data_IF_342807289958
#
_entry.id   IF_342807289958
#
_cell.length_a   1.000
_cell.length_b   1.000
_cell.length_c   1.000
_cell.angle_alpha   90.00
_cell.angle_beta   90.00
_cell.angle_gamma   90.00
#
_symmetry.space_group_name_H-M   'P 1'
#
loop_
_entity.id
_entity.type
_entity.pdbx_description
1 polymer ?
#
# COMPACT_ATOMS: atom_id res chain seq x y z
N UNK A 1 -11.51 0.41 -8.70
CA UNK A 1 -10.20 0.66 -10.17
C UNK A 1 -8.76 2.04 -9.80
N UNK A 2 -8.02 1.74 -9.78
CA UNK A 2 -7.12 2.49 -10.02
C UNK A 2 -6.44 3.01 -11.44
N UNK A 3 -5.93 4.03 -11.85
CA UNK A 3 -5.47 4.48 -13.37
C UNK A 3 -4.25 3.41 -13.67
N UNK A 4 -3.68 3.31 -12.61
CA UNK A 4 -2.27 2.55 -12.99
C UNK A 4 -2.57 1.12 -12.83
N UNK A 5 -4.25 0.31 -12.97
CA UNK A 5 -3.93 -0.97 -13.23
C UNK A 5 -4.43 -2.03 -14.33
N UNK A 6 -3.95 -2.76 -14.30
CA UNK A 6 -4.29 -3.70 -15.81
C UNK A 6 -5.28 -4.70 -15.58
N UNK A 7 -5.17 -5.98 -15.92
CA UNK A 7 -5.66 -6.83 -16.24
C UNK A 7 -5.06 -8.18 -15.26
N UNK A 8 -3.61 -8.20 -15.28
CA UNK A 8 -2.83 -8.90 -14.85
C UNK A 8 -3.35 -9.98 -13.36
N UNK A 9 -3.64 -8.75 -12.67
CA UNK A 9 -4.53 -9.70 -11.60
C UNK A 9 -5.05 -10.70 -11.39
N UNK A 10 -6.07 -10.62 -12.27
CA UNK A 10 -7.40 -11.07 -13.03
C UNK A 10 -6.82 -12.46 -13.79
N UNK A 11 -6.03 -12.04 -14.93
CA UNK A 11 -5.16 -13.24 -15.03
C UNK A 11 -4.43 -14.19 -14.25
N UNK A 12 -3.20 -13.48 -13.49
CA UNK A 12 -2.62 -14.57 -12.82
C UNK A 12 -3.23 -15.05 -11.61
N UNK A 13 -3.99 -14.55 -11.07
CA UNK A 13 -4.73 -14.94 -9.94
C UNK A 13 -6.20 -15.37 -9.67
N UNK A 14 -7.18 -14.82 -10.72
CA UNK A 14 -8.04 -15.18 -11.06
C UNK A 14 -9.15 -14.09 -9.50
N UNK A 15 -8.42 -13.18 -9.23
CA UNK A 15 -9.32 -11.68 -8.23
C UNK A 15 -9.95 -11.25 -8.95
N UNK A 16 -11.03 -10.84 -9.11
CA UNK A 16 -11.96 -9.45 -9.35
C UNK A 16 -12.35 -9.61 -10.75
N UNK A 17 -13.32 -9.41 -11.45
CA UNK A 17 -14.28 -9.07 -12.65
C UNK A 17 -13.34 -8.87 -13.70
N UNK A 18 -13.37 -9.49 -14.95
CA UNK A 18 -12.11 -9.79 -15.75
C UNK A 18 -12.76 -8.52 -17.02
N UNK A 19 -13.56 -7.81 -16.88
CA UNK A 19 -13.84 -6.28 -17.34
C UNK A 19 -13.31 -5.30 -17.35
N UNK A 20 -12.75 -5.19 -15.64
CA UNK A 20 -12.00 -4.20 -15.34
C UNK A 20 -10.48 -3.97 -15.26
N UNK A 21 -10.09 -2.68 -15.28
CA UNK A 21 -8.56 -3.03 -14.89
C UNK A 21 -8.43 -2.73 -13.22
N UNK A 22 -7.77 -3.78 -12.79
CA UNK A 22 -7.64 -3.44 -11.19
C UNK A 22 -6.12 -2.99 -11.05
N UNK A 23 -5.72 -2.02 -10.05
CA UNK A 23 -4.35 -1.83 -10.16
C UNK A 23 -4.42 -2.13 -8.40
N UNK A 24 -5.51 -2.47 -7.59
CA UNK A 24 -4.81 -3.01 -6.51
C UNK A 24 -6.73 -3.69 -5.58
N UNK A 25 -5.66 -4.97 -4.94
CA UNK A 25 -6.77 -5.95 -4.98
C UNK A 25 -6.39 -6.42 -3.14
N UNK A 26 -7.59 -6.00 -2.54
CA UNK A 26 -7.69 -6.49 -0.95
C UNK A 26 -7.66 -7.56 -0.97
N UNK A 27 -7.34 -8.71 -0.55
CA UNK A 27 -6.83 -10.13 -0.77
C UNK A 27 -7.58 -10.53 1.04
N UNK A 28 -6.82 -9.76 1.98
CA UNK A 28 -7.51 -10.03 3.16
C UNK A 28 -7.76 -8.88 4.21
N UNK A 29 -9.03 -8.35 4.08
CA UNK A 29 -8.89 -6.94 4.90
C UNK A 29 -10.24 -6.93 5.56
N UNK A 30 -10.34 -6.65 6.65
CA UNK A 30 -11.14 -6.06 7.82
C UNK A 30 -11.57 -4.89 7.80
N UNK A 31 -10.94 -4.04 7.04
CA UNK A 31 -11.30 -2.59 6.53
C UNK A 31 -12.58 -2.05 6.06
N UNK A 32 -13.57 -1.16 6.76
CA UNK A 32 -14.31 -0.31 6.06
C UNK A 32 -15.08 0.07 4.66
N UNK A 33 -13.64 0.33 4.13
CA UNK A 33 -13.44 0.48 3.00
C UNK A 33 -13.74 -0.51 2.25
N UNK A 34 -13.25 -1.87 2.81
CA UNK A 34 -13.27 -2.80 1.21
C UNK A 34 -13.08 -4.65 2.41
N UNK A 35 -14.40 -4.95 2.48
CA UNK A 35 -14.61 -6.17 3.60
C UNK A 35 -14.13 -6.87 2.62
N UNK A 36 -13.39 -8.09 3.11
CA UNK A 36 -12.85 -9.52 2.76
C UNK A 36 -14.06 -10.56 3.38
N UNK A 37 -14.96 -11.11 2.54
CA UNK A 37 -15.80 -12.16 3.07
C UNK A 37 -14.90 -14.02 2.62
N UNK A 38 -15.28 -14.50 3.82
CA UNK A 38 -15.29 -15.81 4.14
C UNK A 38 -15.33 -17.14 3.38
N UNK A 39 -15.21 -17.25 2.08
CA UNK A 39 -15.35 -18.20 0.78
C UNK A 39 -15.74 -19.66 1.28
N UNK A 40 -15.15 -20.18 2.75
CA UNK A 40 -15.38 -21.52 2.79
C UNK A 40 -15.68 -22.04 4.44
N UNK A 41 -15.89 -23.37 4.73
CA UNK A 41 -15.84 -23.77 6.14
C UNK A 41 -16.85 -23.27 6.78
N UNK A 42 -17.13 -23.41 8.04
CA UNK A 42 -18.60 -22.84 9.10
C UNK A 42 -18.40 -21.18 9.09
N UNK A 43 -17.74 -20.49 8.76
CA UNK A 43 -18.17 -18.95 8.40
C UNK A 43 -18.36 -18.26 7.37
N UNK A 44 -18.57 -19.73 6.46
CA UNK A 44 -18.82 -18.74 5.13
C UNK A 44 -19.86 -18.04 4.68
N UNK A 45 -19.53 -17.02 3.90
CA UNK A 45 -20.33 -15.81 3.68
C UNK A 45 -20.30 -14.50 4.94
N UNK A 46 -19.54 -14.81 5.45
CA UNK A 46 -19.13 -13.57 7.11
C UNK A 46 -18.15 -12.97 6.61
N UNK A 47 -17.84 -11.74 7.02
CA UNK A 47 -17.10 -11.00 6.94
C UNK A 47 -15.91 -11.28 7.59
N UNK A 48 -14.27 -10.99 7.46
CA UNK A 48 -13.77 -11.20 7.97
C UNK A 48 -13.44 -10.14 9.18
N UNK A 49 -14.03 -8.82 9.54
CA UNK A 49 -14.59 -8.06 10.51
C UNK A 49 -15.32 -9.01 11.11
N UNK A 50 -16.26 -9.30 11.01
CA UNK A 50 -17.57 -9.93 12.00
C UNK A 50 -16.77 -11.23 12.55
N UNK A 51 -16.15 -12.21 12.03
CA UNK A 51 -15.95 -13.20 12.35
C UNK A 51 -14.31 -12.96 13.31
N UNK A 52 -13.48 -11.82 12.89
CA UNK A 52 -12.63 -11.28 13.99
C UNK A 52 -12.76 -10.83 15.49
N UNK A 53 -13.80 -10.02 15.60
CA UNK A 53 -14.75 -9.79 16.32
C UNK A 53 -15.38 -10.55 17.32
N UNK A 54 -16.32 -11.54 16.32
CA UNK A 54 -16.98 -12.52 17.64
C UNK A 54 -16.27 -13.33 17.68
N UNK A 55 -15.15 -14.25 17.15
CA UNK A 55 -14.78 -15.11 17.09
C UNK A 55 -13.16 -14.59 17.90
N UNK A 56 -13.09 -14.56 18.26
CA UNK A 56 -10.90 -13.89 18.75
C UNK A 56 -10.49 -15.11 19.02
N UNK A 57 -11.43 -16.33 19.46
CA UNK A 57 -10.38 -17.44 19.63
C UNK A 57 -10.07 -17.82 18.40
N UNK A 58 -9.78 -17.74 17.17
CA UNK A 58 -9.90 -18.16 16.03
C UNK A 58 -7.99 -17.23 15.38
N UNK A 59 -7.90 -16.46 16.64
CA UNK A 59 -7.03 -14.94 16.28
C UNK A 59 -5.97 -14.91 17.89
N UNK A 60 -5.71 -16.13 18.03
CA UNK A 60 -4.70 -16.34 19.65
C UNK A 60 -5.37 -15.01 20.55
N UNK A 61 -6.87 -14.93 20.39
CA UNK A 61 -7.08 -13.97 21.79
C UNK A 61 -6.99 -12.42 21.46
N UNK A 62 -6.05 -12.22 20.12
CA UNK A 62 -5.79 -10.56 20.17
C UNK A 62 -6.44 -9.46 20.16
N UNK A 63 -5.61 -8.56 21.07
CA UNK A 63 -6.16 -7.64 21.71
C UNK A 63 -6.32 -6.41 21.05
N UNK A 64 -6.57 -5.93 19.92
CA UNK A 64 -6.57 -4.98 18.93
C UNK A 64 -8.14 -5.05 19.02
N UNK A 65 -8.70 -3.81 19.07
CA UNK A 65 -10.48 -3.54 18.70
C UNK A 65 -10.68 -3.74 16.98
N UNK A 66 -9.49 -3.73 16.13
CA UNK A 66 -9.95 -3.79 14.65
C UNK A 66 -8.89 -5.54 14.29
N UNK A 67 -9.30 -5.58 13.41
CA UNK A 67 -8.32 -6.74 12.79
C UNK A 67 -6.82 -5.92 12.29
N UNK A 68 -5.81 -6.12 12.68
CA UNK A 68 -4.43 -5.64 12.92
C UNK A 68 -4.21 -5.51 11.35
N UNK A 69 -4.43 -5.88 9.98
CA UNK A 69 -3.45 -6.02 9.08
C UNK A 69 -4.72 -5.88 8.17
N UNK A 70 -3.42 -5.83 6.85
CA UNK A 70 -4.39 -5.59 5.40
C UNK A 70 -3.25 -6.29 4.37
N UNK A 71 -3.92 -7.44 3.42
CA UNK A 71 -3.16 -7.55 3.17
C UNK A 71 -3.55 -7.49 1.35
N UNK A 72 -2.73 -6.90 0.39
CA UNK A 72 -3.13 -6.51 -0.99
C UNK A 72 -2.32 -7.56 -2.22
N UNK A 73 -2.92 -7.10 -3.16
CA UNK A 73 -2.24 -7.84 -4.52
C UNK A 73 -2.63 -6.48 -5.50
N UNK A 74 -1.22 -5.48 -5.87
CA UNK A 74 -1.05 -4.19 -6.09
C UNK A 74 -0.44 -4.59 -7.70
N UNK A 75 -1.18 -3.92 -9.06
CA UNK A 75 -0.29 -4.32 -10.12
C UNK A 75 0.11 -2.92 -10.60
N UNK A 76 0.86 -2.28 -10.70
CA UNK A 76 1.11 -1.02 -11.05
C UNK A 76 1.61 -0.79 -12.41
N UNK A 77 1.48 -0.14 -13.70
CA UNK A 77 1.31 0.09 -14.89
C UNK A 77 2.04 1.96 -15.03
N UNK A 78 1.58 2.65 -14.18
CA UNK A 78 2.12 3.79 -13.73
C UNK A 78 2.29 4.37 -12.85
N UNK A 79 3.77 5.32 -12.72
CA UNK A 79 4.23 5.47 -11.50
C UNK A 79 3.42 6.00 -10.42
N UNK A 80 3.52 5.82 -9.43
CA UNK A 80 2.70 6.00 -8.21
C UNK A 80 2.91 7.52 -7.58
N UNK A 81 2.14 8.33 -6.89
CA UNK A 81 2.30 8.77 -6.05
C UNK A 81 3.59 8.70 -4.86
N UNK A 82 4.60 9.82 -4.97
CA UNK A 82 5.69 9.98 -3.82
C UNK A 82 4.87 10.77 -2.26
N UNK A 83 4.65 9.46 -1.49
CA UNK A 83 3.47 9.37 -0.32
C UNK A 83 4.58 8.95 1.13
N UNK A 84 3.68 9.57 2.19
CA UNK A 84 4.42 8.81 3.25
C UNK A 84 3.08 8.23 4.30
N UNK A 85 3.31 7.35 5.37
CA UNK A 85 2.11 6.99 6.12
C UNK A 85 2.63 7.51 7.34
N UNK A 86 1.47 7.85 8.11
CA UNK A 86 1.66 8.03 9.71
C UNK A 86 1.94 6.85 10.58
N UNK A 87 2.72 7.13 11.94
CA UNK A 87 2.47 5.84 12.98
C UNK A 87 1.49 6.07 13.38
N UNK A 88 1.40 4.65 14.38
CA UNK A 88 0.46 4.53 15.50
C UNK A 88 -0.66 6.22 16.08
N UNK A 89 0.91 6.37 16.77
CA UNK A 89 0.83 7.63 17.51
C UNK A 89 -0.36 9.06 16.65
N UNK A 90 0.56 9.39 15.82
CA UNK A 90 -0.34 10.68 15.02
C UNK A 90 -1.60 9.58 14.40
N UNK A 91 -1.50 8.74 14.01
CA UNK A 91 -2.68 8.38 12.99
C UNK A 91 -3.75 8.50 14.00
N UNK A 92 -4.27 7.66 15.46
CA UNK A 92 -4.66 7.55 16.39
C UNK A 92 -5.11 9.52 16.61
N UNK A 93 -3.94 10.10 16.99
CA UNK A 93 -4.50 11.47 16.85
C UNK A 93 -5.22 12.48 15.77
N UNK A 94 -4.71 11.80 14.60
CA UNK A 94 -5.35 13.42 13.86
C UNK A 94 -6.39 12.01 12.65
N UNK A 95 -6.40 11.08 12.50
CA UNK A 95 -7.59 10.28 11.23
C UNK A 95 -8.32 9.29 12.49
N UNK A 96 -8.10 8.82 13.58
CA UNK A 96 -8.68 8.61 14.51
C UNK A 96 -8.48 7.17 13.79
N UNK A 97 -7.57 6.29 13.21
CA UNK A 97 -7.03 4.82 12.55
C UNK A 97 -5.73 4.79 12.91
N UNK A 98 -5.28 3.58 12.10
CA UNK A 98 -4.04 2.88 12.48
C UNK A 98 -2.48 3.78 11.71
N UNK A 99 -2.00 3.24 12.41
CA UNK A 99 -0.65 3.50 11.58
C UNK A 99 -0.71 2.67 10.45
N UNK A 100 0.34 3.28 9.32
CA UNK A 100 0.68 2.63 8.23
C UNK A 100 1.83 2.06 7.98
N UNK A 101 2.58 0.83 8.39
CA UNK A 101 3.92 0.32 8.03
C UNK A 101 3.49 -0.60 6.91
N UNK A 102 4.89 -0.96 6.26
CA UNK A 102 4.49 -1.50 5.12
C UNK A 102 5.47 -2.69 4.60
N UNK A 103 5.24 -3.88 4.07
CA UNK A 103 6.18 -5.11 3.83
C UNK A 103 5.17 -5.01 2.08
N UNK A 104 6.49 -5.03 1.72
CA UNK A 104 6.01 -5.25 -0.01
C UNK A 104 7.02 -6.56 -0.16
N UNK A 105 6.57 -7.86 -1.35
CA UNK A 105 7.38 -9.07 -1.84
C UNK A 105 7.11 -8.32 -3.04
N UNK A 106 8.10 -8.04 -4.07
CA UNK A 106 8.42 -7.81 -5.50
C UNK A 106 7.65 -9.46 -6.21
N UNK A 107 6.40 -9.03 -6.87
CA UNK A 107 6.07 -10.65 -7.46
C UNK A 107 6.67 -10.66 -8.93
N UNK A 108 6.60 -9.38 -9.73
CA UNK A 108 6.84 -9.58 -10.98
C UNK A 108 7.72 -7.51 -10.99
N UNK A 109 9.12 -7.60 -12.07
CA UNK A 109 9.20 -6.22 -12.33
C UNK A 109 9.88 -6.26 -13.56
N UNK A 110 9.39 -5.07 -13.87
CA UNK A 110 9.94 -4.45 -15.53
C UNK A 110 11.20 -4.16 -15.21
N UNK A 111 12.20 -4.08 -16.37
CA UNK A 111 13.38 -3.84 -16.27
C UNK A 111 13.62 -2.50 -16.01
N UNK A 112 14.35 -1.95 -15.68
CA UNK A 112 14.71 -0.34 -15.18
C UNK A 112 13.49 0.42 -14.00
N UNK A 113 12.61 -0.28 -13.74
CA UNK A 113 11.79 0.12 -12.51
C UNK A 113 12.95 -0.02 -11.37
N UNK A 114 12.15 1.09 -10.60
CA UNK A 114 12.89 1.74 -9.48
C UNK A 114 11.79 2.31 -8.34
N UNK A 115 12.31 1.91 -7.20
CA UNK A 115 11.67 2.78 -5.93
C UNK A 115 11.94 3.80 -5.52
N UNK A 116 11.18 4.82 -5.32
CA UNK A 116 11.91 6.14 -3.88
C UNK A 116 11.70 5.26 -2.90
N UNK A 117 12.49 5.98 -1.94
CA UNK A 117 13.00 5.36 -0.72
C UNK A 117 13.37 6.18 0.31
N UNK A 118 13.08 7.24 0.62
CA UNK A 118 13.78 8.25 1.84
C UNK A 118 13.61 9.59 0.46
N UNK A 119 15.19 10.25 1.60
CA UNK A 119 15.01 11.73 0.48
C UNK A 119 16.56 12.21 0.89
N UNK A 120 17.34 13.29 0.38
CA UNK A 120 18.58 13.54 0.57
C UNK A 120 18.51 14.99 1.39
N UNK A 121 17.88 15.70 1.84
CA UNK A 121 17.72 16.71 2.39
C UNK A 121 17.98 16.06 3.73
N UNK A 122 18.48 17.07 4.19
CA UNK A 122 19.38 17.34 6.13
C UNK A 122 18.72 18.07 6.67
N UNK A 123 17.54 18.94 6.45
CA UNK A 123 16.75 19.94 7.22
C UNK A 123 15.46 19.89 6.79
N UNK A 124 14.36 20.36 7.11
CA UNK A 124 13.47 20.60 6.99
C UNK A 124 13.35 21.42 5.87
N UNK A 125 13.54 22.78 6.02
CA UNK A 125 14.02 24.01 5.09
C UNK A 125 14.79 23.32 4.01
N UNK A 126 15.42 22.61 4.24
CA UNK A 126 16.37 22.25 2.54
C UNK A 126 15.18 21.13 2.25
N UNK A 127 14.52 20.64 3.02
CA UNK A 127 13.45 19.83 1.94
C UNK A 127 12.00 20.33 1.47
N UNK A 128 11.71 21.21 2.57
CA UNK A 128 10.95 22.57 2.34
C UNK A 128 10.97 23.13 0.83
N UNK A 129 12.51 23.77 0.70
CA UNK A 129 12.75 24.55 -0.32
C UNK A 129 13.00 23.72 -1.50
N UNK A 130 13.55 22.15 -1.40
CA UNK A 130 13.45 21.41 -2.70
C UNK A 130 11.92 21.05 -3.16
N UNK A 131 11.05 20.76 -2.17
CA UNK A 131 9.48 21.18 -3.12
C UNK A 131 8.83 22.46 -3.70
N UNK A 132 8.89 23.15 -2.79
CA UNK A 132 9.15 24.66 -3.83
C UNK A 132 9.56 24.43 -5.04
N UNK A 133 10.87 24.44 -5.07
CA UNK A 133 11.92 23.86 -6.25
C UNK A 133 11.47 23.22 -7.71
N UNK A 134 10.75 22.31 -6.93
CA UNK A 134 10.48 21.20 -7.44
C UNK A 134 11.51 20.05 -7.84
N UNK A 135 12.70 20.11 -7.21
CA UNK A 135 13.50 19.58 -7.41
C UNK A 135 13.69 17.79 -7.05
N UNK A 136 12.82 17.37 -7.58
CA UNK A 136 12.35 15.94 -7.10
C UNK A 136 13.26 15.23 -7.53
N UNK A 137 14.44 14.90 -8.67
CA UNK A 137 16.03 14.60 -9.22
C UNK A 137 16.61 14.32 -7.82
N UNK A 138 16.90 15.40 -7.16
CA UNK A 138 17.93 15.54 -6.65
C UNK A 138 17.21 15.41 -5.13
N UNK A 139 16.56 15.13 -5.03
CA UNK A 139 15.64 15.38 -3.42
C UNK A 139 15.57 13.67 -3.65
N UNK A 140 14.71 12.98 -3.99
CA UNK A 140 14.53 11.80 -3.68
C UNK A 140 15.73 10.80 -4.03
N UNK A 141 15.77 9.74 -2.78
CA UNK A 141 16.49 8.62 -3.04
C UNK A 141 15.95 7.10 -4.00
N UNK A 142 16.75 7.09 -5.16
CA UNK A 142 16.21 6.20 -6.19
C UNK A 142 16.67 5.04 -5.59
N UNK A 143 16.33 3.28 -5.85
CA UNK A 143 17.02 2.13 -5.78
C UNK A 143 16.58 1.31 -6.96
N UNK A 144 17.04 0.33 -7.66
CA UNK A 144 16.44 -0.70 -8.30
C UNK A 144 15.92 -1.71 -8.06
N UNK A 145 15.41 -2.17 -8.48
CA UNK A 145 14.51 -3.56 -7.42
C UNK A 145 14.43 -4.48 -8.55
N UNK A 146 14.21 -5.43 -8.06
CA UNK A 146 14.08 -6.90 -8.51
C UNK A 146 13.13 -8.21 -8.54
N UNK A 147 12.53 -8.76 -9.27
CA UNK A 147 11.75 -9.80 -8.13
C UNK A 147 12.23 -10.83 -7.86
N UNK A 148 11.08 -10.97 -6.51
CA UNK A 148 11.27 -12.10 -5.43
C UNK A 148 12.02 -10.88 -4.47
N UNK A 149 12.88 -10.07 -4.35
CA UNK A 149 12.83 -8.81 -3.38
C UNK A 149 11.90 -8.56 -2.65
N UNK A 150 11.83 -7.99 -1.43
CA UNK A 150 11.55 -7.69 -0.51
C UNK A 150 11.69 -6.46 0.69
N UNK A 151 10.75 -5.46 0.51
CA UNK A 151 11.17 -3.97 1.53
C UNK A 151 10.36 -3.89 2.37
N UNK A 152 10.73 -3.48 3.99
CA UNK A 152 10.06 -3.21 4.72
C UNK A 152 10.05 -1.34 4.80
N UNK A 153 8.74 -1.18 4.79
CA UNK A 153 8.78 0.27 4.45
C UNK A 153 8.16 0.59 6.20
N UNK A 154 9.10 1.45 6.99
CA UNK A 154 8.17 1.81 8.08
C UNK A 154 7.44 3.26 8.34
N UNK A 155 6.69 3.31 8.93
CA UNK A 155 5.83 4.55 9.30
C UNK A 155 6.98 6.07 8.78
N UNK A 156 6.34 6.86 8.06
CA UNK A 156 7.20 8.34 8.88
C UNK A 156 8.37 7.95 7.01
N UNK A 157 8.60 6.68 6.32
CA UNK A 157 9.26 6.56 5.32
C UNK A 157 8.74 7.29 3.96
N UNK A 158 9.33 8.29 3.01
CA UNK A 158 8.80 8.71 1.62
C UNK A 158 9.26 7.36 1.32
N UNK A 159 7.66 7.29 0.18
CA UNK A 159 8.43 6.07 -0.86
C UNK A 159 7.45 6.50 -1.69
N UNK A 160 7.63 5.71 -2.72
CA UNK A 160 6.87 5.66 -4.51
C UNK A 160 7.94 4.81 -5.36
N UNK A 161 6.89 4.50 -6.50
CA UNK A 161 7.13 3.59 -7.47
C UNK A 161 7.38 4.17 -8.54
N UNK A 162 8.67 4.12 -9.37
CA UNK A 162 8.92 4.40 -10.72
C UNK A 162 8.91 3.30 -11.61
N UNK A 163 8.12 3.25 -12.55
CA UNK A 163 8.30 1.72 -13.13
C UNK A 163 6.82 0.86 -12.90
N UNK A 164 6.75 -0.19 -13.76
CA UNK A 164 5.97 -1.47 -13.58
C UNK A 164 6.44 -2.90 -12.38
N UNK A 165 5.55 -2.71 -11.96
CA UNK A 165 5.66 -4.10 -10.95
C UNK A 165 4.37 -4.88 -10.66
N UNK A 166 4.25 -5.97 -10.24
CA UNK A 166 3.62 -6.47 -9.38
C UNK A 166 3.66 -6.97 -7.86
N UNK A 167 3.13 -6.93 -7.18
CA UNK A 167 3.47 -7.01 -5.39
C UNK A 167 2.07 -7.62 -4.70
N UNK A 168 3.08 -8.38 -3.86
CA UNK A 168 1.83 -8.60 -2.52
C UNK A 168 2.66 -7.74 -1.86
N UNK A 169 1.54 -6.67 -0.84
CA UNK A 169 2.04 -5.78 0.07
C UNK A 169 1.07 -6.24 1.14
N UNK A 170 1.84 -6.37 2.57
CA UNK A 170 0.86 -6.48 4.13
C UNK A 170 1.63 -5.19 4.96
N UNK A 171 0.58 -4.60 5.06
CA UNK A 171 0.21 -3.68 5.90
C UNK A 171 -0.70 -3.51 7.15
N UNK A 172 -0.14 -2.21 7.89
CA UNK A 172 -1.22 -2.39 9.12
C UNK A 172 -2.25 -2.36 8.49
N UNK A 173 -3.58 -2.17 8.63
CA UNK A 173 -4.81 -1.95 8.28
C UNK A 173 -5.15 -0.99 8.66
N UNK A 174 -4.63 -0.19 7.94
CA UNK A 174 -5.25 1.50 7.54
C UNK A 174 -5.25 1.67 5.85
N UNK A 175 -6.18 2.48 5.46
CA UNK A 175 -5.46 3.90 4.24
C UNK A 175 -5.27 4.94 4.01
N UNK A 176 -4.56 5.51 5.35
CA UNK A 176 -4.08 6.57 5.33
C UNK A 176 -2.94 6.71 4.51
N UNK A 177 -2.70 8.21 4.09
CA UNK A 177 -1.74 8.03 2.98
C UNK A 177 -1.92 9.85 2.21
N UNK A 178 -0.38 10.33 2.81
CA UNK A 178 -0.07 11.99 2.78
C UNK A 178 0.62 11.48 1.14
N UNK A 179 -0.13 12.40 0.28
CA UNK A 179 1.00 12.53 -0.58
C UNK A 179 2.03 13.57 -0.73
N UNK A 180 2.95 13.83 -1.43
CA UNK A 180 4.12 14.71 -1.45
C UNK A 180 3.96 14.97 -2.90
N UNK A 181 4.01 14.24 -3.63
CA UNK A 181 4.18 14.37 -5.16
C UNK A 181 3.64 13.35 -5.83
N UNK A 182 2.45 13.59 -6.94
CA UNK A 182 1.48 13.02 -7.58
C UNK A 182 1.71 12.65 -9.21
N UNK A 183 2.66 11.85 -9.54
CA UNK A 183 3.11 11.60 -10.69
C UNK A 183 2.03 11.33 -11.72
N UNK A 184 0.98 10.73 -11.36
CA UNK A 184 -0.35 10.58 -12.26
C UNK A 184 -1.05 11.79 -12.48
N UNK A 185 -0.82 12.80 -11.62
CA UNK A 185 -1.30 14.13 -11.67
C UNK A 185 -0.96 15.41 -13.05
N UNK A 186 0.57 14.79 -13.77
CA UNK A 186 1.37 15.50 -14.50
C UNK A 186 0.14 15.72 -15.98
N UNK A 187 -0.43 14.38 -15.81
CA UNK A 187 -1.55 14.34 -17.47
C UNK A 187 -2.82 14.72 -17.07
N UNK A 188 -3.40 15.25 -16.33
CA UNK A 188 -4.62 16.02 -16.61
C UNK A 188 -4.45 17.51 -16.70
#
# INVERSE_FOLDING_TARGET
>A
EKLYGSRRIQEKFGFGPMDKKIGEYWAISAHDNGLSKIKNGKYKGETLKDVYLNHRELFANDPHDKFPLLVKINEIQEPCSVQVHPDDAYARKHENDFGKAEFCLWLDVEEGTKIIRGHNAKTKEEFRKAIEEKAWDTLFVRKPVCANEFVYTPAGTIHGIEGKLMMAEVQQSSDVTYRIYDLSLIHI
#
